data_IF_544965144162
#
_entry.id   IF_544965144162
#
_cell.length_a   1.000
_cell.length_b   1.000
_cell.length_c   1.000
_cell.angle_alpha   90.00
_cell.angle_beta   90.00
_cell.angle_gamma   90.00
#
_symmetry.space_group_name_H-M   'P 1'
#
loop_
_entity.id
_entity.type
_entity.pdbx_description
1 polymer ?
#
# COMPACT_ATOMS: atom_id res chain seq x y z
N UNK A 1 3.14 -18.30 32.25
CA UNK A 1 2.79 -17.43 31.85
C UNK A 1 3.15 -16.53 30.52
N UNK A 2 2.39 -17.10 29.79
CA UNK A 2 2.62 -16.52 28.06
C UNK A 2 2.55 -14.57 27.92
N UNK A 3 3.30 -14.39 27.73
CA UNK A 3 3.43 -12.70 27.48
C UNK A 3 2.35 -12.53 26.51
N UNK A 4 1.56 -12.18 26.53
CA UNK A 4 0.58 -11.39 25.19
C UNK A 4 1.51 -10.39 24.75
N UNK A 5 2.21 -10.99 23.85
CA UNK A 5 2.58 -10.41 22.51
C UNK A 5 1.54 -9.29 22.28
N UNK A 6 1.80 -7.98 22.95
CA UNK A 6 1.54 -6.45 22.44
C UNK A 6 1.63 -6.23 20.84
N UNK A 7 1.03 -6.18 20.09
CA UNK A 7 1.26 -6.04 18.76
C UNK A 7 1.54 -4.67 18.42
N UNK A 8 2.57 -3.89 17.92
CA UNK A 8 3.23 -2.59 17.81
C UNK A 8 2.51 -2.38 16.41
N UNK A 9 1.31 -2.10 16.10
CA UNK A 9 0.99 -1.14 15.08
C UNK A 9 1.51 -0.43 14.62
N UNK A 10 2.17 0.70 15.24
CA UNK A 10 3.46 1.60 15.06
C UNK A 10 4.44 1.41 14.09
N UNK A 11 4.69 0.16 14.63
CA UNK A 11 6.27 -1.16 14.07
C UNK A 11 5.80 -1.64 12.67
N UNK A 12 4.10 -1.77 12.94
CA UNK A 12 3.85 -2.52 11.60
C UNK A 12 3.46 -1.46 10.36
N UNK A 13 3.08 -0.58 10.78
CA UNK A 13 2.83 1.05 9.48
C UNK A 13 4.57 1.21 9.13
N UNK A 14 5.31 1.28 10.02
CA UNK A 14 6.69 1.69 9.17
C UNK A 14 7.28 0.31 8.81
N UNK A 15 7.21 -1.00 8.50
CA UNK A 15 7.58 -1.85 7.71
C UNK A 15 6.54 -2.19 6.92
N UNK A 16 5.35 -1.30 6.70
CA UNK A 16 4.45 -1.77 5.40
C UNK A 16 4.89 0.00 4.70
N UNK A 17 5.37 1.00 5.22
CA UNK A 17 5.66 1.78 4.28
C UNK A 17 7.18 1.53 3.93
N UNK A 18 7.87 0.73 4.68
CA UNK A 18 9.38 0.53 4.15
C UNK A 18 8.74 -0.62 2.63
N UNK A 19 8.03 -2.01 2.47
CA UNK A 19 7.67 -2.00 1.68
C UNK A 19 6.87 -1.47 -0.02
N UNK A 20 5.82 -0.86 0.44
CA UNK A 20 5.50 0.32 -0.79
C UNK A 20 6.42 0.75 -1.43
N UNK A 21 7.47 1.66 -0.54
CA UNK A 21 8.61 2.21 -1.64
C UNK A 21 9.07 1.51 -2.34
N UNK A 22 9.80 0.08 -1.35
CA UNK A 22 10.21 -1.10 -2.83
C UNK A 22 9.28 -1.29 -4.08
N UNK A 23 8.49 -1.54 -3.71
CA UNK A 23 7.02 -1.59 -4.88
C UNK A 23 7.32 -0.93 -5.38
N UNK A 24 6.89 0.35 -5.04
CA UNK A 24 6.76 1.63 -5.81
C UNK A 24 7.90 1.96 -7.00
N UNK A 25 9.09 1.66 -6.11
CA UNK A 25 10.27 1.54 -7.34
C UNK A 25 10.14 0.47 -8.24
N UNK A 26 9.51 -0.49 -8.18
CA UNK A 26 9.74 -2.16 -8.82
C UNK A 26 8.63 -1.55 -9.87
N UNK A 27 7.43 -0.59 -10.05
CA UNK A 27 6.52 -0.89 -10.73
C UNK A 27 7.26 0.66 -11.59
N UNK A 28 7.52 1.28 -11.20
CA UNK A 28 8.58 3.14 -11.76
C UNK A 28 9.38 2.07 -12.59
N UNK A 29 9.81 1.04 -12.67
CA UNK A 29 11.23 0.14 -12.91
C UNK A 29 10.56 -0.93 -14.08
N UNK A 30 9.79 -1.20 -13.85
CA UNK A 30 8.91 -2.30 -14.50
C UNK A 30 8.21 -1.54 -16.28
N UNK A 31 8.65 -1.94 -17.04
CA UNK A 31 8.02 -2.13 -18.69
C UNK A 31 6.91 -2.90 -19.07
N UNK A 32 6.72 -3.44 -18.33
CA UNK A 32 5.42 -4.45 -18.30
C UNK A 32 4.14 -3.70 -17.87
N UNK A 33 3.06 -3.54 -18.19
CA UNK A 33 2.28 -3.03 -18.16
C UNK A 33 1.18 -3.52 -17.15
N UNK A 34 1.32 -5.06 -17.69
CA UNK A 34 0.17 -6.23 -16.57
C UNK A 34 1.18 -6.51 -15.30
N UNK A 35 2.28 -5.96 -15.31
CA UNK A 35 3.26 -6.62 -13.75
C UNK A 35 2.89 -5.21 -13.38
N UNK A 36 3.27 -4.26 -14.01
CA UNK A 36 3.20 -2.92 -13.40
C UNK A 36 1.77 -2.35 -12.71
N UNK A 37 0.57 -2.92 -12.84
CA UNK A 37 -0.68 -3.05 -12.76
C UNK A 37 -0.42 -3.90 -11.83
N UNK A 38 -0.06 -5.13 -11.50
CA UNK A 38 -0.40 -5.97 -10.36
C UNK A 38 0.48 -5.19 -9.25
N UNK A 39 1.81 -4.69 -9.06
CA UNK A 39 2.56 -4.50 -8.08
C UNK A 39 1.75 -3.33 -7.72
N UNK A 40 0.76 -2.21 -8.48
CA UNK A 40 -0.28 -0.79 -7.96
C UNK A 40 -1.36 -2.03 -6.88
N UNK A 41 -1.79 -2.87 -7.56
CA UNK A 41 -2.55 -3.68 -6.40
C UNK A 41 -2.06 -3.53 -5.10
N UNK A 42 -0.65 -4.26 -5.60
CA UNK A 42 -0.18 -4.86 -4.22
C UNK A 42 0.28 -3.43 -3.21
N UNK A 43 0.82 -2.35 -3.62
CA UNK A 43 0.61 -1.19 -3.21
C UNK A 43 -0.58 -0.97 -2.45
N UNK A 44 -2.08 -0.71 -3.05
CA UNK A 44 -3.03 -0.29 -2.47
C UNK A 44 -3.59 -1.08 -1.31
N UNK A 45 -3.12 -2.32 -1.35
CA UNK A 45 -3.67 -3.58 -0.46
C UNK A 45 -2.51 -3.42 0.92
N UNK A 46 -1.52 -2.73 0.43
CA UNK A 46 -0.48 -2.27 1.78
C UNK A 46 -1.21 -1.19 2.60
N UNK A 47 -1.79 0.26 1.57
CA UNK A 47 -2.21 0.93 2.11
C UNK A 47 -3.23 0.76 3.40
N UNK A 48 -4.30 -0.11 2.75
CA UNK A 48 -5.39 -0.75 3.31
C UNK A 48 -4.66 -1.58 4.81
N UNK A 49 -4.09 -2.03 4.57
CA UNK A 49 -2.97 -2.51 5.53
C UNK A 49 -2.68 -1.52 6.91
N UNK A 50 -2.52 -0.29 6.51
CA UNK A 50 -1.69 0.47 7.33
C UNK A 50 -2.96 1.41 7.96
N UNK A 51 -4.32 1.95 6.84
CA UNK A 51 -5.33 2.23 7.51
C UNK A 51 -6.04 1.23 8.57
N UNK A 52 -6.10 -0.07 8.32
CA UNK A 52 -6.17 -1.20 9.64
C UNK A 52 -5.16 -1.37 10.40
N UNK A 53 -4.13 -0.65 10.24
CA UNK A 53 -3.18 -0.34 11.95
C UNK A 53 -3.72 0.48 12.45
N UNK A 54 -3.85 1.85 11.86
CA UNK A 54 -4.19 2.81 12.39
C UNK A 54 -5.62 2.81 13.57
N UNK A 55 -6.90 1.58 12.95
CA UNK A 55 -7.94 1.36 13.28
C UNK A 55 -7.77 0.95 14.85
N UNK A 56 -7.00 -0.05 14.42
CA UNK A 56 -6.15 -0.61 15.92
C UNK A 56 -5.01 0.16 16.70
N UNK A 57 -5.11 1.51 16.41
CA UNK A 57 -4.09 2.24 17.74
C UNK A 57 -3.24 2.85 17.12
N UNK A 58 -2.66 2.55 15.84
CA UNK A 58 -1.35 2.89 14.96
C UNK A 58 -1.22 4.40 15.16
N UNK A 59 -0.38 5.64 15.59
CA UNK A 59 -0.66 6.80 15.72
C UNK A 59 -0.06 7.31 14.33
N UNK A 60 -1.37 7.11 13.27
CA UNK A 60 -1.13 7.57 12.13
C UNK A 60 -2.37 8.04 11.51
N UNK A 61 -2.51 9.18 10.42
CA UNK A 61 -3.77 9.72 10.07
C UNK A 61 -4.23 8.44 8.76
N UNK A 62 -5.28 7.70 9.12
CA UNK A 62 -5.90 6.92 8.30
C UNK A 62 -6.41 7.82 7.16
N UNK A 63 -6.68 8.41 7.09
CA UNK A 63 -6.86 10.25 6.10
C UNK A 63 -5.69 10.04 4.92
N UNK A 64 -4.19 10.38 5.75
CA UNK A 64 -3.53 10.33 4.82
C UNK A 64 -2.99 9.02 3.81
N UNK A 65 -3.08 7.83 4.27
CA UNK A 65 -3.28 6.58 3.75
C UNK A 65 -4.13 6.64 2.68
N UNK A 66 -5.22 6.93 3.38
CA UNK A 66 -6.56 6.79 1.93
C UNK A 66 -6.29 8.12 0.98
N UNK A 67 -5.63 9.22 0.81
CA UNK A 67 -5.45 9.49 -0.10
C UNK A 67 -4.15 8.95 -0.80
N UNK A 68 -3.29 8.41 -0.42
CA UNK A 68 -2.29 7.95 -1.05
C UNK A 68 -2.83 6.69 -1.80
N UNK A 69 -3.86 5.60 -0.99
CA UNK A 69 -4.62 4.43 -1.99
C UNK A 69 -5.32 5.34 -2.85
N UNK A 70 -5.83 6.02 -2.87
CA UNK A 70 -6.31 6.86 -4.14
C UNK A 70 -5.71 7.43 -5.06
N UNK A 71 -5.01 8.02 -5.04
CA UNK A 71 -3.32 8.10 -5.79
C UNK A 71 -3.15 6.98 -6.99
N UNK A 72 -2.77 5.77 -6.12
CA UNK A 72 -2.52 5.04 -6.71
C UNK A 72 -3.65 3.78 -7.60
N UNK A 73 -4.86 4.19 -6.72
CA UNK A 73 -6.31 3.74 -7.77
C UNK A 73 -6.57 4.47 -9.03
N UNK A 74 -6.13 5.57 -9.03
CA UNK A 74 -6.20 6.31 -10.43
C UNK A 74 -5.50 5.97 -11.45
N UNK A 75 -3.77 6.05 -10.64
CA UNK A 75 -3.07 5.28 -11.59
C UNK A 75 -2.84 4.37 -12.55
N UNK A 76 -3.21 3.11 -11.51
CA UNK A 76 -3.98 1.77 -11.50
C UNK A 76 -5.23 1.89 -13.14
N UNK A 77 -6.20 2.79 -12.82
CA UNK A 77 -7.07 2.79 -13.64
C UNK A 77 -6.77 3.39 -15.35
N UNK A 78 -5.34 4.22 -15.01
CA UNK A 78 -5.11 4.93 -16.80
C UNK A 78 -4.75 3.39 -16.99
N UNK A 79 -3.79 2.65 -16.47
CA UNK A 79 -2.93 1.92 -17.23
C UNK A 79 -3.96 0.75 -17.51
N UNK A 80 -5.24 0.53 -17.13
CA UNK A 80 -6.19 -0.60 -17.47
C UNK A 80 -6.94 0.36 -18.45
N UNK A 81 -6.86 0.93 -18.73
CA UNK A 81 -7.53 1.70 -19.93
C UNK A 81 -6.85 1.55 -21.01
N UNK A 82 -5.62 1.78 -21.39
CA UNK A 82 -4.58 1.64 -22.50
C UNK A 82 -4.31 0.20 -23.14
N UNK A 83 -5.39 -0.97 -21.82
CA UNK A 83 -5.12 -2.35 -22.60
C UNK A 83 -6.07 -2.42 -22.94
N UNK A 84 -7.08 -1.82 -23.10
CA UNK A 84 -8.49 -2.33 -23.45
C UNK A 84 -8.84 -1.29 -24.90
N UNK A 85 -7.38 -0.78 -25.38
CA UNK A 85 -7.43 -0.05 -26.81
C UNK A 85 -6.84 -0.95 -27.69
#
# INVERSE_FOLDING_TARGET
>A
MFSKHTIDYNLLVKQQLKSVAVLEKQAEDEEDPFIKAALMKVIIEKYDECIDCVRHGAHYSAYHFANLKKEHEKKLKELKTDEDL
#
